data_IF_104378322087
#
_entry.id   IF_104378322087
#
_cell.length_a   1.000
_cell.length_b   1.000
_cell.length_c   1.000
_cell.angle_alpha   90.00
_cell.angle_beta   90.00
_cell.angle_gamma   90.00
#
_symmetry.space_group_name_H-M   'P 1'
#
loop_
_entity.id
_entity.type
_entity.pdbx_description
1 polymer ?
#
# COMPACT_ATOMS: atom_id res chain seq x y z
N UNK A 1 -6.53 -21.03 -10.41
CA UNK A 1 -5.09 -20.21 -10.21
C UNK A 1 -4.71 -18.96 -9.25
N UNK A 2 -4.07 -18.43 -8.57
CA UNK A 2 -3.49 -17.54 -8.76
C UNK A 2 -2.11 -16.70 -8.75
N UNK A 3 -2.45 -16.10 -8.96
CA UNK A 3 -0.67 -15.05 -9.53
C UNK A 3 -0.23 -13.89 -8.06
N UNK A 4 0.82 -14.27 -7.61
CA UNK A 4 1.11 -13.31 -6.50
C UNK A 4 2.21 -12.78 -7.03
N UNK A 5 1.96 -11.48 -7.35
CA UNK A 5 2.91 -9.94 -7.59
C UNK A 5 4.06 -9.71 -6.80
N UNK A 6 5.04 -9.83 -6.85
CA UNK A 6 6.19 -9.14 -5.75
C UNK A 6 7.43 -8.08 -6.13
N UNK A 7 6.94 -6.69 -5.51
CA UNK A 7 7.69 -5.60 -6.25
C UNK A 7 9.24 -5.44 -5.37
N UNK A 8 10.15 -5.00 -5.87
CA UNK A 8 11.29 -5.19 -4.87
C UNK A 8 12.08 -4.15 -5.62
N UNK A 9 13.11 -3.93 -4.73
CA UNK A 9 14.70 -3.14 -5.12
C UNK A 9 15.33 -3.39 -3.45
N UNK A 10 16.11 -3.99 -3.95
CA UNK A 10 17.67 -4.37 -2.60
C UNK A 10 16.79 -4.74 -1.33
N UNK A 11 16.33 -5.97 -1.55
CA UNK A 11 15.52 -6.07 -0.03
C UNK A 11 15.77 -8.15 0.45
N UNK A 12 16.97 -7.98 0.05
CA UNK A 12 17.46 -9.63 0.77
C UNK A 12 17.08 -9.98 1.73
N UNK A 13 16.78 -8.46 2.56
CA UNK A 13 16.63 -9.26 4.51
C UNK A 13 15.04 -9.42 4.47
N UNK A 14 13.94 -9.23 3.49
CA UNK A 14 12.81 -9.34 3.57
C UNK A 14 11.56 -10.57 2.59
N UNK A 15 12.94 -10.84 1.06
CA UNK A 15 12.74 -11.37 0.21
C UNK A 15 12.12 -12.52 0.47
N UNK A 16 12.76 -13.64 1.66
CA UNK A 16 12.55 -14.70 1.76
C UNK A 16 11.30 -14.82 2.47
N UNK A 17 11.18 -14.25 3.80
CA UNK A 17 9.61 -14.47 4.77
C UNK A 17 8.37 -13.87 3.77
N UNK A 18 8.30 -12.77 2.62
CA UNK A 18 7.50 -12.43 1.58
C UNK A 18 7.09 -13.92 1.34
N UNK A 19 8.19 -14.48 0.63
CA UNK A 19 7.81 -15.64 -0.15
C UNK A 19 7.21 -16.83 0.36
N UNK A 20 8.20 -16.99 1.56
CA UNK A 20 7.65 -18.18 2.35
C UNK A 20 6.46 -17.82 2.90
N UNK A 21 5.39 -16.38 3.33
CA UNK A 21 4.28 -16.05 3.67
C UNK A 21 2.73 -17.07 2.38
N UNK A 22 3.34 -16.71 1.57
CA UNK A 22 2.86 -17.32 0.04
C UNK A 22 2.80 -18.74 -0.04
N UNK A 23 3.61 -19.09 -0.07
CA UNK A 23 4.14 -20.92 -0.34
C UNK A 23 3.54 -21.54 1.65
N UNK A 24 3.31 -20.61 2.33
CA UNK A 24 3.11 -21.65 3.11
C UNK A 24 1.65 -21.34 3.98
N UNK A 25 0.94 -20.71 3.01
CA UNK A 25 -0.77 -20.26 2.59
C UNK A 25 -1.03 -21.46 2.86
N UNK A 26 -2.61 -21.49 3.72
CA UNK A 26 -3.39 -22.32 3.41
C UNK A 26 -4.10 -22.79 2.18
N UNK A 27 -4.26 -22.12 1.31
CA UNK A 27 -4.69 -22.28 -0.24
C UNK A 27 -3.73 -23.34 -0.95
N UNK A 28 -2.38 -23.08 -0.24
CA UNK A 28 -1.56 -24.44 -1.01
C UNK A 28 -1.44 -25.73 -0.79
N UNK A 29 -1.87 -25.76 0.80
CA UNK A 29 -2.08 -26.67 1.62
C UNK A 29 -3.24 -27.51 1.77
N UNK A 30 -4.05 -26.84 1.13
CA UNK A 30 -5.33 -27.56 0.60
C UNK A 30 -5.72 -27.39 -1.36
N UNK A 31 -4.77 -27.73 -1.48
CA UNK A 31 -4.38 -28.41 -3.06
C UNK A 31 -4.41 -26.85 -4.52
N UNK A 32 -4.21 -25.89 -3.69
CA UNK A 32 -4.70 -24.46 -4.51
C UNK A 32 -3.27 -24.31 -5.14
N UNK A 33 -3.36 -23.77 -6.23
CA UNK A 33 -2.16 -23.36 -7.73
C UNK A 33 -2.00 -21.73 -7.20
N UNK A 34 -0.80 -21.69 -7.21
CA UNK A 34 0.06 -20.35 -7.21
C UNK A 34 1.07 -20.11 -7.76
N UNK A 35 1.65 -19.17 -8.31
CA UNK A 35 2.30 -18.76 -9.58
C UNK A 35 2.84 -17.28 -8.50
N UNK A 36 4.80 -17.32 -8.21
CA UNK A 36 5.12 -16.35 -7.62
C UNK A 36 5.44 -15.11 -9.08
N UNK A 37 5.52 -14.09 -8.55
CA UNK A 37 6.13 -12.91 -9.79
C UNK A 37 6.90 -12.10 -9.01
N UNK A 38 8.03 -12.21 -9.41
CA UNK A 38 9.02 -11.27 -8.46
C UNK A 38 9.07 -10.12 -9.70
N UNK A 39 8.82 -8.97 -9.67
CA UNK A 39 9.60 -7.94 -10.48
C UNK A 39 10.68 -7.37 -9.77
N UNK A 40 11.83 -7.48 -10.31
CA UNK A 40 12.72 -6.63 -9.43
C UNK A 40 13.32 -5.42 -10.43
N UNK A 41 13.53 -4.11 -9.30
CA UNK A 41 14.09 -3.15 -9.71
C UNK A 41 15.86 -2.98 -9.98
N UNK A 42 16.45 -4.25 -10.52
CA UNK A 42 17.58 -4.13 -11.13
C UNK A 42 18.38 -4.15 -9.20
N UNK A 43 17.82 -5.10 -8.70
CA UNK A 43 19.12 -5.20 -7.36
C UNK A 43 20.33 -5.75 -7.41
N UNK A 44 21.29 -5.34 -6.45
CA UNK A 44 22.30 -5.24 -6.29
C UNK A 44 22.69 -6.49 -5.16
N UNK A 45 22.14 -6.95 -4.62
CA UNK A 45 22.25 -7.87 -3.10
C UNK A 45 21.64 -8.96 -4.03
N UNK A 46 21.59 -9.79 -2.93
CA UNK A 46 20.97 -11.46 -3.16
C UNK A 46 19.53 -11.56 -3.65
N UNK A 47 18.51 -10.46 -3.47
CA UNK A 47 17.36 -10.70 -3.63
C UNK A 47 16.85 -11.68 -4.29
N UNK A 48 17.36 -11.32 -6.13
CA UNK A 48 16.96 -12.45 -6.69
C UNK A 48 17.26 -13.43 -7.13
N UNK A 49 18.74 -13.82 -6.34
CA UNK A 49 19.14 -15.23 -5.97
C UNK A 49 18.03 -15.86 -5.11
N UNK A 50 17.63 -15.01 -4.11
CA UNK A 50 16.97 -16.04 -3.18
C UNK A 50 15.40 -16.25 -3.51
N UNK A 51 15.34 -15.43 -3.96
CA UNK A 51 13.85 -15.53 -5.03
C UNK A 51 13.99 -16.43 -6.19
N UNK A 52 14.35 -16.84 -7.10
CA UNK A 52 14.72 -17.81 -7.94
C UNK A 52 14.88 -18.98 -7.25
N UNK A 53 15.63 -19.14 -5.76
CA UNK A 53 16.10 -20.42 -5.24
C UNK A 53 14.69 -20.69 -4.35
N UNK A 54 13.88 -20.30 -3.87
CA UNK A 54 12.23 -20.22 -3.33
C UNK A 54 11.68 -20.28 -4.82
N UNK A 55 11.59 -20.94 -5.97
CA UNK A 55 10.56 -21.10 -6.90
C UNK A 55 9.87 -19.42 -7.78
N UNK A 56 10.45 -18.51 -7.29
CA UNK A 56 9.87 -17.76 -7.90
C UNK A 56 9.91 -17.43 -9.33
N UNK A 57 9.09 -16.67 -10.13
CA UNK A 57 9.43 -16.48 -11.85
C UNK A 57 10.21 -14.88 -11.55
N UNK A 58 11.04 -14.73 -12.07
CA UNK A 58 11.79 -13.29 -11.94
C UNK A 58 11.64 -12.36 -13.12
N UNK A 59 11.50 -11.20 -12.98
CA UNK A 59 11.75 -10.29 -14.14
C UNK A 59 12.45 -9.00 -13.41
N UNK A 60 12.90 -8.29 -15.02
CA UNK A 60 13.52 -7.01 -14.47
C UNK A 60 12.54 -5.83 -14.95
N UNK A 61 12.29 -5.01 -14.48
CA UNK A 61 11.45 -3.80 -15.05
C UNK A 61 11.52 -2.80 -13.91
N UNK A 62 11.90 -1.49 -14.05
CA UNK A 62 11.81 -0.29 -13.32
C UNK A 62 11.45 1.14 -14.43
N UNK A 63 11.67 2.14 -13.68
CA UNK A 63 12.14 2.72 -12.36
C UNK A 63 11.27 2.59 -11.26
N UNK A 64 9.78 2.15 -11.42
CA UNK A 64 8.80 2.63 -10.45
C UNK A 64 7.72 1.54 -10.12
N UNK A 65 7.33 1.46 -8.73
CA UNK A 65 6.42 0.28 -8.14
C UNK A 65 5.50 0.25 -9.13
N UNK A 66 4.62 1.38 -9.39
CA UNK A 66 3.60 0.86 -10.60
C UNK A 66 4.02 0.66 -12.20
N UNK A 67 5.31 0.60 -12.40
CA UNK A 67 5.32 -0.12 -14.02
C UNK A 67 5.83 -1.37 -13.78
N UNK A 68 6.22 -1.78 -12.20
CA UNK A 68 6.59 -3.04 -11.90
C UNK A 68 5.39 -4.08 -11.48
N UNK A 69 4.87 -3.49 -11.28
CA UNK A 69 3.12 -3.79 -10.67
C UNK A 69 2.90 -4.60 -12.24
N UNK A 70 2.73 -3.41 -12.96
CA UNK A 70 2.02 -3.05 -13.99
C UNK A 70 2.38 -4.55 -14.83
N UNK A 71 3.52 -4.70 -15.55
CA UNK A 71 4.50 -5.74 -16.17
C UNK A 71 4.01 -6.89 -15.33
N UNK A 72 4.07 -6.80 -13.61
CA UNK A 72 3.86 -8.08 -13.24
C UNK A 72 2.65 -8.92 -13.38
N UNK A 73 2.01 -8.11 -13.54
CA UNK A 73 0.33 -8.47 -13.97
C UNK A 73 0.32 -8.98 -15.23
N UNK A 74 0.54 -8.24 -16.06
CA UNK A 74 1.02 -8.81 -17.79
C UNK A 74 1.23 -10.05 -17.77
N UNK A 75 2.43 -10.24 -17.04
CA UNK A 75 3.42 -11.81 -16.86
C UNK A 75 2.34 -13.09 -15.89
N UNK A 76 1.23 -12.55 -15.76
CA UNK A 76 0.17 -13.63 -14.84
C UNK A 76 -0.76 -14.16 -15.51
N UNK A 77 -0.40 -15.58 -15.21
CA UNK A 77 -1.19 -16.17 -15.94
C UNK A 77 -2.73 -16.98 -14.88
N UNK A 78 -2.87 -16.11 -13.76
CA UNK A 78 -4.05 -16.73 -12.36
C UNK A 78 -5.01 -15.59 -13.17
N UNK A 79 -6.46 -16.27 -12.86
CA UNK A 79 -7.64 -15.07 -12.91
C UNK A 79 -7.46 -14.31 -11.88
N UNK A 80 -6.78 -14.42 -10.78
CA UNK A 80 -6.70 -13.63 -9.27
C UNK A 80 -5.45 -13.62 -9.23
N UNK A 81 -5.10 -11.64 -8.95
CA UNK A 81 -3.86 -11.42 -8.95
C UNK A 81 -3.81 -10.73 -7.63
N UNK A 82 -2.83 -11.44 -6.75
CA UNK A 82 -2.92 -10.18 -5.56
C UNK A 82 -1.26 -9.76 -5.67
N UNK A 83 -1.24 -8.38 -5.14
CA UNK A 83 -0.02 -7.75 -5.17
C UNK A 83 0.59 -7.38 -3.54
N UNK A 84 1.99 -7.66 -3.63
CA UNK A 84 2.55 -7.71 -1.86
C UNK A 84 3.80 -6.39 -2.63
N UNK A 85 4.26 -5.92 -1.97
CA UNK A 85 5.38 -4.97 -1.58
C UNK A 85 6.28 -6.14 -0.56
N UNK A 86 7.68 -6.27 -1.23
CA UNK A 86 8.52 -6.94 -0.58
C UNK A 86 8.87 -6.77 1.22
N UNK A 87 8.37 -6.24 1.84
CA UNK A 87 8.14 -6.02 3.13
C UNK A 87 7.22 -6.33 3.66
N UNK A 88 6.46 -7.20 2.93
CA UNK A 88 4.94 -7.57 3.32
C UNK A 88 5.09 -8.79 3.43
N UNK A 89 4.31 -9.52 4.42
CA UNK A 89 4.13 -11.18 4.59
C UNK A 89 2.29 -10.96 4.79
N UNK A 90 1.73 -12.33 4.13
CA UNK A 90 0.25 -12.64 4.11
C UNK A 90 0.17 -13.87 5.37
N UNK A 91 -0.73 -13.31 6.01
CA UNK A 91 -1.82 -14.41 7.30
C UNK A 91 -1.61 -15.54 6.50
N UNK A 92 -1.87 -16.68 7.14
CA UNK A 92 -2.08 -18.50 6.22
C UNK A 92 -3.08 -18.44 5.64
N UNK A 93 -4.05 -17.93 6.21
CA UNK A 93 -5.48 -17.52 5.39
C UNK A 93 -6.36 -16.47 4.34
N UNK A 94 -4.91 -15.63 4.36
CA UNK A 94 -5.28 -14.46 3.22
C UNK A 94 -6.13 -14.81 1.80
N UNK A 95 -4.78 -15.51 0.90
CA UNK A 95 -5.42 -16.09 -0.18
C UNK A 95 -6.66 -16.75 -0.42
N UNK A 96 -6.93 -17.60 0.67
CA UNK A 96 -7.97 -18.93 0.73
C UNK A 96 -9.07 -18.17 0.56
N UNK A 97 -9.36 -17.00 1.74
CA UNK A 97 -10.06 -16.03 1.91
C UNK A 97 -10.97 -15.48 0.68
N UNK A 98 -9.27 -14.74 -0.16
CA UNK A 98 -9.63 -14.14 -0.89
C UNK A 98 -10.36 -14.50 -2.35
N UNK A 99 -10.02 -15.94 -2.52
CA UNK A 99 -10.00 -16.87 -4.01
C UNK A 99 -11.49 -17.27 -3.42
N UNK A 100 -12.31 -17.42 -2.37
CA UNK A 100 -13.72 -17.76 -1.53
C UNK A 100 -14.72 -16.31 -1.84
N UNK A 101 -14.12 -15.30 -1.51
CA UNK A 101 -15.12 -13.86 -1.81
C UNK A 101 -14.96 -13.90 -3.35
N UNK A 102 -13.97 -14.33 -4.18
CA UNK A 102 -14.44 -14.11 -5.51
C UNK A 102 -15.20 -15.22 -6.36
N UNK A 103 -15.05 -16.25 -6.08
CA UNK A 103 -15.69 -17.70 -6.13
C UNK A 103 -17.52 -17.27 -5.86
N UNK A 104 -17.50 -16.82 -4.67
CA UNK A 104 -19.02 -16.50 -4.12
C UNK A 104 -19.32 -15.60 -5.06
N UNK A 105 -18.71 -14.16 -5.46
CA UNK A 105 -19.33 -13.12 -5.47
C UNK A 105 -18.72 -12.89 -6.91
N UNK A 106 -18.98 -12.75 -8.26
CA UNK A 106 -19.14 -12.25 -9.59
C UNK A 106 -18.66 -10.64 -9.32
N UNK A 107 -19.71 -9.67 -9.02
CA UNK A 107 -19.38 -8.88 -8.40
C UNK A 107 -18.21 -8.12 -7.86
N UNK A 108 -17.88 -9.00 -7.34
CA UNK A 108 -16.72 -8.50 -6.65
C UNK A 108 -15.19 -8.29 -7.41
N UNK A 109 -14.57 -7.41 -7.45
CA UNK A 109 -13.90 -6.89 -8.72
C UNK A 109 -12.13 -6.64 -7.99
N UNK A 110 -12.65 -6.20 -6.53
CA UNK A 110 -11.06 -5.93 -5.83
C UNK A 110 -11.40 -6.31 -4.49
N UNK A 111 -9.96 -7.20 -3.79
CA UNK A 111 -10.20 -6.76 -2.31
C UNK A 111 -9.08 -5.63 -1.60
N UNK A 112 -9.31 -5.84 -0.24
CA UNK A 112 -8.51 -4.86 0.74
C UNK A 112 -7.91 -6.05 1.26
N UNK A 113 -7.07 -5.93 2.17
CA UNK A 113 -6.67 -6.77 2.87
C UNK A 113 -6.12 -6.15 4.09
N UNK A 114 -6.40 -6.32 5.37
CA UNK A 114 -6.16 -5.31 6.42
C UNK A 114 -4.81 -5.69 6.47
N UNK A 115 -3.86 -3.77 6.87
CA UNK A 115 -2.51 -3.72 7.37
C UNK A 115 -2.57 -3.92 8.59
N UNK A 116 -1.60 -5.23 9.15
CA UNK A 116 -0.87 -4.85 10.67
C UNK A 116 0.51 -4.49 10.36
N UNK A 117 1.25 -3.63 11.21
CA UNK A 117 2.36 -3.77 11.18
C UNK A 117 3.14 -5.03 12.26
N UNK A 118 4.25 -5.70 11.87
CA UNK A 118 4.43 -6.64 12.77
C UNK A 118 5.37 -6.17 13.84
N UNK A 119 5.49 -6.99 14.46
CA UNK A 119 6.11 -6.68 15.72
C UNK A 119 5.35 -6.63 17.00
N UNK A 120 6.01 -6.65 18.20
CA UNK A 120 5.58 -6.07 19.16
C UNK A 120 5.96 -4.63 19.95
N UNK A 121 4.83 -4.83 21.39
CA UNK A 121 5.27 -3.57 22.22
C UNK A 121 3.94 -2.20 22.17
N UNK A 122 3.94 -1.43 22.80
CA UNK A 122 2.75 -0.18 22.96
C UNK A 122 3.03 0.59 21.44
N UNK A 123 4.28 0.93 20.92
CA UNK A 123 3.53 1.30 19.67
C UNK A 123 3.67 1.38 18.92
N UNK A 124 3.58 -0.47 18.57
CA UNK A 124 2.84 -1.27 17.46
C UNK A 124 1.90 -1.58 17.74
N UNK A 125 1.21 -1.46 18.78
CA UNK A 125 -0.51 -1.31 19.16
C UNK A 125 -0.68 -0.64 18.42
N UNK A 126 -0.50 1.20 19.25
CA UNK A 126 -0.84 2.29 18.69
C UNK A 126 -1.12 2.61 17.15
N UNK A 127 0.37 1.98 17.00
CA UNK A 127 0.37 1.80 14.70
C UNK A 127 -0.61 0.92 14.88
N UNK A 128 -1.21 0.10 14.84
CA UNK A 128 -2.28 -1.04 14.57
C UNK A 128 -3.65 -0.95 15.28
N UNK A 129 -3.70 0.55 16.07
CA UNK A 129 -4.98 0.52 16.10
C UNK A 129 -5.14 1.56 15.02
N UNK A 130 -4.44 2.61 14.59
CA UNK A 130 -4.41 3.92 13.78
C UNK A 130 -4.76 3.29 12.11
N UNK A 131 -4.29 2.04 12.15
CA UNK A 131 -4.20 1.70 10.39
C UNK A 131 -5.69 0.74 10.56
N UNK A 132 -6.28 0.27 11.31
CA UNK A 132 -7.38 -0.33 11.54
C UNK A 132 -8.35 0.78 10.78
N UNK A 133 -8.53 2.18 11.50
CA UNK A 133 -9.39 2.92 10.88
C UNK A 133 -9.30 3.13 9.22
N UNK A 134 -7.97 2.90 8.55
CA UNK A 134 -8.17 3.06 7.20
C UNK A 134 -8.46 1.97 6.51
N UNK A 135 -8.76 1.16 6.70
CA UNK A 135 -9.51 -0.28 6.06
C UNK A 135 -10.75 -0.02 5.25
N UNK A 136 -10.30 -0.29 4.19
CA UNK A 136 -11.53 0.07 2.69
C UNK A 136 -11.77 1.58 3.09
N UNK A 137 -10.86 2.69 3.35
CA UNK A 137 -11.32 3.95 3.39
C UNK A 137 -10.99 4.67 1.86
N UNK A 138 -10.71 5.83 1.19
CA UNK A 138 -10.61 6.95 0.36
C UNK A 138 -9.06 6.70 0.51
N UNK A 139 -8.58 6.40 1.45
CA UNK A 139 -7.09 6.31 1.64
C UNK A 139 -5.96 5.19 2.05
N UNK A 140 -6.80 3.59 1.34
CA UNK A 140 -6.44 2.52 1.10
C UNK A 140 -6.17 2.14 0.42
N UNK A 141 -5.55 0.98 0.21
CA UNK A 141 -5.13 0.52 -1.16
C UNK A 141 -5.66 -0.88 -1.64
N UNK A 142 -6.13 -0.92 -2.67
CA UNK A 142 -6.27 -2.53 -3.15
C UNK A 142 -5.46 -3.16 -3.60
N UNK A 143 -5.34 -4.90 -3.26
CA UNK A 143 -4.10 -6.01 -2.66
C UNK A 143 -4.18 -7.35 -3.17
N UNK A 144 -6.01 -7.34 -3.90
CA UNK A 144 -6.34 -8.76 -4.86
C UNK A 144 -7.18 -7.93 -5.67
N UNK A 145 -7.18 -8.52 -6.84
CA UNK A 145 -8.22 -8.12 -7.98
C UNK A 145 -8.29 -9.34 -8.75
N UNK A 146 -9.45 -9.40 -9.82
CA UNK A 146 -9.56 -9.96 -10.82
C UNK A 146 -8.60 -9.52 -12.26
N UNK A 147 -7.82 -10.70 -12.70
CA UNK A 147 -6.81 -10.30 -13.41
C UNK A 147 -7.34 -9.63 -14.72
N UNK A 148 -8.58 -9.74 -15.55
CA UNK A 148 -9.18 -8.98 -16.35
C UNK A 148 -9.83 -7.45 -16.01
N UNK A 149 -9.97 -7.57 -14.93
CA UNK A 149 -10.63 -6.25 -14.83
C UNK A 149 -9.31 -4.98 -14.32
N UNK A 150 -8.14 -5.76 -13.76
CA UNK A 150 -7.52 -4.76 -13.64
C UNK A 150 -6.29 -4.71 -15.24
N UNK A 151 -6.80 -5.42 -16.02
CA UNK A 151 -6.15 -4.88 -17.38
C UNK A 151 -6.70 -4.52 -18.18
N UNK A 152 -8.22 -4.00 -18.15
CA UNK A 152 -9.39 -3.62 -18.36
C UNK A 152 -9.41 -2.04 -18.22
N UNK A 153 -9.11 -1.73 -17.28
CA UNK A 153 -9.22 -0.45 -16.81
C UNK A 153 -7.39 0.59 -16.80
N UNK A 154 -6.30 -0.39 -17.57
CA UNK A 154 -5.76 -0.07 -17.79
C UNK A 154 -4.37 -0.10 -16.56
N UNK A 155 -4.37 -0.99 -15.84
CA UNK A 155 -3.55 -1.28 -14.18
C UNK A 155 -3.32 0.24 -13.79
N UNK A 156 -2.10 0.06 -13.22
CA UNK A 156 -1.65 1.55 -12.15
C UNK A 156 -1.05 2.43 -13.20
N UNK A 157 -1.71 3.99 -12.96
CA UNK A 157 -0.56 5.08 -13.28
C UNK A 157 0.28 5.34 -13.31
N UNK A 158 1.41 5.32 -14.19
CA UNK A 158 2.64 4.96 -14.13
C UNK A 158 2.81 6.73 -13.40
N UNK A 159 2.57 7.80 -13.69
CA UNK A 159 2.59 8.68 -13.91
C UNK A 159 2.33 9.24 -12.11
N UNK A 160 1.91 8.41 -11.45
CA UNK A 160 1.75 8.94 -10.29
C UNK A 160 2.32 8.06 -9.42
N UNK A 161 3.30 8.95 -8.52
CA UNK A 161 3.75 8.33 -7.61
C UNK A 161 3.50 8.31 -5.92
N UNK A 162 3.02 7.54 -4.93
CA UNK A 162 2.34 8.02 -3.74
C UNK A 162 1.02 7.91 -3.84
N UNK A 163 -0.19 8.03 -4.86
CA UNK A 163 -1.31 8.17 -4.82
C UNK A 163 -1.79 7.69 -6.16
N UNK A 164 -0.94 6.24 -6.39
CA UNK A 164 -0.89 5.15 -7.54
C UNK A 164 -2.06 4.56 -7.04
N UNK A 165 -2.17 3.65 -5.66
CA UNK A 165 -3.07 2.75 -5.17
C UNK A 165 -4.29 3.89 -4.90
N UNK A 166 -4.58 4.68 -4.26
CA UNK A 166 -6.11 5.83 -4.51
C UNK A 166 -6.74 5.77 -6.13
N UNK A 167 -5.74 6.22 -7.40
CA UNK A 167 -5.89 6.36 -8.51
C UNK A 167 -6.58 5.55 -8.79
N UNK A 168 -5.76 4.05 -8.44
CA UNK A 168 -6.38 2.55 -9.04
C UNK A 168 -7.51 2.73 -8.73
N UNK A 169 -7.81 2.46 -7.25
CA UNK A 169 -9.36 2.61 -6.15
C UNK A 169 -10.16 3.34 -6.97
N UNK A 170 -10.40 4.70 -7.14
CA UNK A 170 -11.13 5.07 -7.69
C UNK A 170 -11.49 4.95 -9.43
N UNK A 171 -10.75 4.03 -9.93
CA UNK A 171 -10.90 3.56 -11.15
C UNK A 171 -11.57 2.36 -11.41
N UNK A 172 -11.56 1.51 -10.26
CA UNK A 172 -12.05 0.34 -10.39
C UNK A 172 -13.66 0.36 -9.72
N UNK A 173 -13.51 1.56 -9.08
CA UNK A 173 -15.09 1.50 -8.45
C UNK A 173 -16.11 2.33 -9.49
N UNK A 174 -14.86 3.48 -10.32
CA UNK A 174 -15.72 3.90 -11.50
C UNK A 174 -16.54 2.97 -12.56
N UNK A 175 -15.89 2.27 -12.99
CA UNK A 175 -15.70 1.01 -14.03
C UNK A 175 -16.74 -0.20 -13.29
N UNK A 176 -17.46 0.25 -12.30
CA UNK A 176 -18.77 -0.76 -11.87
C UNK A 176 -18.21 -1.71 -10.83
N UNK A 177 -16.32 -2.02 -10.54
CA UNK A 177 -16.40 -2.71 -9.48
C UNK A 177 -16.90 -3.05 -8.17
N UNK A 178 -17.69 -3.84 -7.83
CA UNK A 178 -17.44 -4.16 -6.63
C UNK A 178 -16.05 -4.24 -5.22
N UNK A 179 -15.96 -3.69 -4.24
CA UNK A 179 -14.79 -3.37 -3.46
C UNK A 179 -15.29 -4.30 -1.95
N UNK A 180 -14.45 -5.07 -1.62
CA UNK A 180 -14.59 -5.63 -0.25
C UNK A 180 -13.33 -5.84 0.92
N UNK A 181 -13.14 -6.16 1.44
CA UNK A 181 -12.36 -6.60 2.45
C UNK A 181 -12.29 -7.93 2.88
N UNK A 182 -10.91 -8.38 3.47
CA UNK A 182 -11.03 -9.64 4.48
C UNK A 182 -11.00 -9.62 5.53
N UNK A 183 -10.80 -10.57 6.23
CA UNK A 183 -10.81 -10.64 7.95
C UNK A 183 -9.39 -11.12 8.48
N UNK A 184 -8.51 -11.40 7.33
CA UNK A 184 -7.08 -12.39 7.35
C UNK A 184 -6.38 -11.09 7.01
N UNK A 185 -5.40 -10.81 7.90
CA UNK A 185 -4.85 -9.72 7.60
C UNK A 185 -3.76 -9.80 6.39
N UNK A 186 -2.70 -9.23 6.19
CA UNK A 186 -1.12 -8.81 5.88
C UNK A 186 -0.34 -8.16 7.04
N UNK A 187 0.64 -8.49 6.77
CA UNK A 187 1.56 -8.09 8.16
C UNK A 187 2.81 -7.54 7.48
N UNK A 188 3.31 -5.78 7.48
CA UNK A 188 4.04 -4.93 6.79
C UNK A 188 5.34 -5.03 7.90
N UNK A 189 6.46 -5.24 7.19
CA UNK A 189 7.65 -5.17 8.29
C UNK A 189 8.32 -3.63 8.14
N UNK A 190 7.93 -2.69 8.66
CA UNK A 190 8.37 -1.53 8.91
C UNK A 190 9.58 -1.36 9.55
N UNK A 191 10.78 -1.12 9.20
CA UNK A 191 11.94 -1.42 9.88
C UNK A 191 12.10 0.70 10.12
N UNK A 192 10.90 2.09 9.80
CA UNK A 192 11.25 3.08 9.89
C UNK A 192 11.67 3.38 11.13
N UNK A 193 12.91 4.48 11.24
CA UNK A 193 12.82 5.38 12.40
C UNK A 193 11.91 6.47 11.87
N UNK A 194 12.13 7.42 12.94
CA UNK A 194 11.31 8.74 12.57
C UNK A 194 11.51 9.75 11.25
N UNK A 195 13.49 9.89 11.10
CA UNK A 195 13.55 10.56 10.39
C UNK A 195 13.69 9.86 8.64
N UNK A 196 13.69 8.59 9.00
CA UNK A 196 13.31 8.07 7.38
C UNK A 196 11.91 7.89 6.82
N UNK A 197 10.77 7.67 8.11
CA UNK A 197 9.47 8.21 8.08
C UNK A 197 8.98 9.43 7.26
N UNK A 198 10.09 10.54 8.10
CA UNK A 198 9.19 12.04 7.25
C UNK A 198 10.23 12.25 5.82
N UNK A 199 11.40 11.19 5.69
CA UNK A 199 11.88 11.69 4.50
C UNK A 199 11.45 11.01 3.23
N UNK A 200 10.77 10.14 3.56
CA UNK A 200 9.41 8.93 3.11
C UNK A 200 8.14 9.92 2.68
N UNK A 201 7.83 10.61 3.51
CA UNK A 201 6.50 11.17 3.42
C UNK A 201 6.78 12.62 2.09
N UNK A 202 7.80 13.43 2.51
CA UNK A 202 8.42 14.41 1.75
C UNK A 202 8.14 14.12 0.17
N UNK A 203 8.80 12.87 -0.14
CA UNK A 203 9.25 12.93 -1.05
C UNK A 203 7.88 12.35 -2.21
N UNK A 204 6.80 11.65 -1.17
CA UNK A 204 5.53 11.43 -1.53
C UNK A 204 4.51 12.95 -2.21
N UNK A 205 4.87 13.70 -1.11
CA UNK A 205 4.27 15.06 -0.98
C UNK A 205 4.58 16.09 -2.91
N UNK A 206 5.28 15.47 -2.96
CA UNK A 206 6.27 16.31 -3.99
C UNK A 206 5.61 16.24 -6.01
N UNK A 207 4.96 14.79 -5.81
CA UNK A 207 3.76 14.06 -7.03
C UNK A 207 2.55 14.23 -6.74
N UNK A 208 1.62 15.17 -5.81
CA UNK A 208 0.52 15.38 -5.70
C UNK A 208 -0.03 16.31 -6.70
N UNK A 209 0.52 17.09 -7.74
CA UNK A 209 -0.33 17.66 -8.55
C UNK A 209 -0.63 16.44 -9.86
N UNK A 210 -0.33 15.73 -9.90
CA UNK A 210 -0.28 14.93 -10.94
C UNK A 210 -1.90 14.07 -10.80
N UNK A 211 -2.27 14.13 -9.73
CA UNK A 211 -3.21 13.31 -8.91
C UNK A 211 -4.34 14.80 -9.19
N UNK A 212 -3.93 15.63 -8.60
CA UNK A 212 -4.90 16.98 -8.53
C UNK A 212 -5.56 17.40 -9.98
N UNK A 213 -4.62 17.28 -11.15
CA UNK A 213 -4.91 17.41 -12.56
C UNK A 213 -5.72 16.85 -13.25
N UNK A 214 -5.58 15.06 -12.80
CA UNK A 214 -6.18 14.05 -13.39
C UNK A 214 -7.54 13.84 -12.56
N UNK A 215 -7.98 14.20 -11.20
CA UNK A 215 -9.00 14.11 -10.80
C UNK A 215 -9.81 15.43 -10.27
N UNK A 216 -8.86 17.07 -9.88
CA UNK A 216 -9.38 17.67 -9.49
C UNK A 216 -9.74 18.28 -7.97
N UNK A 217 -10.21 18.98 -7.48
CA UNK A 217 -10.84 19.47 -6.09
C UNK A 217 -12.74 18.37 -5.86
N UNK A 218 -12.45 17.31 -6.40
CA UNK A 218 -13.67 16.96 -5.80
C UNK A 218 -13.85 16.50 -4.34
N UNK A 219 -15.28 15.40 -4.39
CA UNK A 219 -16.02 15.07 -2.57
C UNK A 219 -14.56 14.20 -1.98
N UNK A 220 -13.75 13.29 -2.97
CA UNK A 220 -13.01 12.05 -2.49
C UNK A 220 -11.50 12.65 -2.24
N UNK A 221 -11.38 13.54 -3.04
CA UNK A 221 -10.01 14.41 -3.15
C UNK A 221 -9.69 15.13 -2.06
N UNK A 222 -10.87 15.94 -1.45
CA UNK A 222 -11.07 16.39 -0.50
C UNK A 222 -10.80 15.90 0.82
N UNK A 223 -11.57 14.22 0.86
CA UNK A 223 -11.02 13.54 2.24
C UNK A 223 -9.99 13.30 2.29
N UNK A 224 -8.98 12.36 0.70
CA UNK A 224 -8.02 11.85 0.77
C UNK A 224 -6.19 13.36 0.87
N UNK A 225 -6.84 14.38 0.75
CA UNK A 225 -6.06 15.57 1.63
C UNK A 225 -6.51 15.96 2.28
N UNK A 226 -7.77 16.45 2.58
CA UNK A 226 -8.03 17.33 3.76
C UNK A 226 -7.40 17.05 5.18
N UNK A 227 -7.45 18.08 5.53
CA UNK A 227 -7.40 18.01 6.80
C UNK A 227 -8.12 16.91 7.76
N UNK A 228 -9.93 17.68 7.68
CA UNK A 228 -10.54 17.58 8.69
C UNK A 228 -10.64 15.94 8.79
N UNK A 229 -11.22 15.15 7.62
CA UNK A 229 -11.14 13.94 7.06
C UNK A 229 -9.97 12.84 7.46
N UNK A 230 -8.86 13.54 7.16
CA UNK A 230 -7.47 12.76 8.12
C UNK A 230 -7.20 12.75 9.46
N UNK A 231 -7.28 13.78 10.00
CA UNK A 231 -7.33 13.80 11.31
C UNK A 231 -8.64 13.53 12.30
N UNK A 232 -10.11 13.79 11.79
CA UNK A 232 -11.00 13.53 12.51
C UNK A 232 -11.74 12.41 11.94
N UNK A 233 -12.46 12.36 10.52
CA UNK A 233 -13.83 12.20 10.02
C UNK A 233 -13.26 10.63 9.86
N UNK A 234 -12.08 10.49 9.75
CA UNK A 234 -11.79 8.83 9.26
C UNK A 234 -12.35 7.75 10.21
N UNK A 235 -11.66 8.58 11.41
CA UNK A 235 -11.71 8.15 12.84
C UNK A 235 -13.25 7.83 13.65
N UNK A 236 -14.27 8.43 12.97
CA UNK A 236 -15.28 8.85 13.30
C UNK A 236 -16.61 8.12 12.55
N UNK A 237 -16.18 7.66 11.06
CA UNK A 237 -17.12 7.79 10.19
C UNK A 237 -17.45 6.14 10.55
N UNK A 238 -18.55 5.88 10.15
CA UNK A 238 -19.32 4.55 10.13
C UNK A 238 -19.14 4.09 11.33
N UNK A 239 -19.38 5.03 12.11
CA UNK A 239 -19.45 4.57 13.92
C UNK A 239 -18.08 4.00 14.44
N UNK A 240 -17.16 4.29 13.84
CA UNK A 240 -15.65 4.00 14.13
C UNK A 240 -15.20 4.89 15.71
N UNK A 241 -16.03 6.07 15.88
CA UNK A 241 -15.92 6.69 16.98
C UNK A 241 -16.27 5.53 18.60
N UNK A 242 -16.73 4.79 18.15
CA UNK A 242 -17.02 3.78 19.41
C UNK A 242 -15.64 3.12 20.04
N UNK A 243 -14.85 2.52 18.99
CA UNK A 243 -13.55 1.91 18.96
C UNK A 243 -12.58 2.90 19.83
N UNK A 244 -12.92 4.07 19.45
CA UNK A 244 -12.11 5.23 20.18
C UNK A 244 -12.35 5.59 21.70
N UNK A 245 -13.42 5.31 22.04
CA UNK A 245 -13.86 5.52 23.59
C UNK A 245 -13.77 4.07 24.13
N UNK A 246 -13.82 3.14 23.59
CA UNK A 246 -13.36 1.81 23.60
C UNK A 246 -11.93 1.37 24.28
N UNK A 247 -10.94 2.35 23.54
CA UNK A 247 -9.67 1.90 23.76
C UNK A 247 -8.83 3.82 24.08
N UNK A 248 -9.29 4.25 25.29
CA UNK A 248 -9.06 5.46 25.71
C UNK A 248 -7.58 5.88 25.30
N UNK A 249 -6.93 5.45 26.15
CA UNK A 249 -4.86 5.08 26.16
C UNK A 249 -4.73 4.92 24.43
N UNK A 250 -4.95 4.14 23.82
CA UNK A 250 -4.62 3.81 22.56
C UNK A 250 -4.95 5.18 21.27
N UNK A 251 -5.83 5.62 21.36
CA UNK A 251 -6.95 7.29 20.88
C UNK A 251 -6.04 8.04 21.32
N UNK A 252 -5.58 8.36 22.60
CA UNK A 252 -4.43 9.36 22.83
C UNK A 252 -3.49 9.19 22.45
N UNK A 253 -3.07 8.00 22.54
CA UNK A 253 -1.25 7.74 21.85
C UNK A 253 -1.38 7.92 20.34
N UNK A 254 -2.37 7.66 19.78
CA UNK A 254 -2.68 7.86 18.34
C UNK A 254 -2.92 9.30 18.05
N UNK A 255 -3.61 10.16 18.67
CA UNK A 255 -3.70 11.70 18.32
C UNK A 255 -2.53 12.05 18.67
N UNK A 256 -1.59 11.67 19.39
CA UNK A 256 -0.46 12.49 20.19
C UNK A 256 0.77 12.00 18.85
N UNK A 257 0.59 10.86 18.06
CA UNK A 257 1.48 10.54 17.39
C UNK A 257 1.11 11.63 15.74
N UNK A 258 -0.13 11.64 15.49
CA UNK A 258 -0.64 12.72 14.62
C UNK A 258 0.01 13.83 15.21
N UNK A 259 -0.30 14.74 15.54
CA UNK A 259 0.41 15.52 16.18
C UNK A 259 1.56 15.84 15.49
N UNK A 260 2.42 15.20 16.85
CA UNK A 260 3.95 14.76 16.36
C UNK A 260 3.97 14.94 14.72
N UNK A 261 3.49 13.90 14.27
CA UNK A 261 3.26 13.92 12.35
C UNK A 261 2.86 15.27 11.85
N UNK A 262 1.94 16.37 11.90
CA UNK A 262 1.52 17.56 11.44
C UNK A 262 2.65 18.46 12.15
N UNK A 263 3.38 18.42 13.05
CA UNK A 263 4.51 19.18 13.48
C UNK A 263 5.69 19.09 12.87
N UNK A 264 6.03 17.90 12.78
CA UNK A 264 7.34 17.36 11.47
C UNK A 264 7.29 18.12 10.35
N UNK A 265 5.40 17.55 9.74
CA UNK A 265 5.45 17.83 8.29
C UNK A 265 5.40 19.90 8.10
N UNK A 266 5.01 20.43 8.86
CA UNK A 266 4.95 21.81 9.04
C UNK A 266 6.88 22.21 9.18
N UNK A 267 7.41 21.70 9.73
CA UNK A 267 8.87 21.93 10.21
C UNK A 267 9.43 21.63 8.66
N UNK A 268 9.47 20.45 7.93
CA UNK A 268 9.91 20.65 7.28
C UNK A 268 9.44 21.39 5.47
N UNK A 269 8.18 21.81 5.47
CA UNK A 269 7.60 22.49 4.79
C UNK A 269 8.54 24.13 4.51
N UNK A 270 8.48 24.47 6.46
CA UNK A 270 9.23 25.76 6.40
C UNK A 270 10.81 25.56 5.68
N UNK A 271 11.27 24.16 6.12
CA UNK A 271 12.99 24.62 5.23
C UNK A 271 12.69 24.25 4.18
N UNK A 272 12.39 23.43 3.66
CA UNK A 272 12.13 23.53 2.14
C UNK A 272 12.00 24.79 1.41
N UNK A 273 11.24 25.81 1.75
CA UNK A 273 10.77 27.14 1.60
C UNK A 273 11.89 28.23 1.53
N UNK A 274 12.50 27.62 3.05
CA UNK A 274 13.71 28.78 3.32
C UNK A 274 14.86 28.06 2.08
N UNK A 275 15.38 27.20 1.95
CA UNK A 275 16.03 26.98 1.10
C UNK A 275 15.93 27.17 -0.11
N UNK A 276 15.03 27.42 -1.02
CA UNK A 276 14.42 28.11 -2.10
C UNK A 276 14.44 29.18 -2.39
N UNK A 277 13.97 30.04 -0.90
CA UNK A 277 14.46 31.49 -1.40
C UNK A 277 16.23 31.76 -1.01
N UNK A 278 16.52 31.22 -0.27
CA UNK A 278 18.22 31.07 -0.19
C UNK A 278 18.69 31.05 -1.78
N UNK A 279 18.02 29.58 -2.23
CA UNK A 279 18.60 29.42 -3.42
C UNK A 279 18.34 30.19 -4.35
N UNK A 280 16.92 30.92 -4.97
CA UNK A 280 16.50 32.39 -6.22
C UNK A 280 17.11 33.43 -5.45
N UNK A 281 17.49 33.84 -4.10
CA UNK A 281 18.26 35.16 -3.82
C UNK A 281 19.30 34.77 -4.19
N UNK A 282 20.24 33.89 -4.19
CA UNK A 282 21.93 33.59 -4.80
C UNK A 282 21.77 33.73 -6.42
N UNK A 283 20.91 33.27 -7.67
CA UNK A 283 20.72 33.52 -8.55
C UNK A 283 20.12 34.88 -9.34
N UNK A 284 19.50 35.59 -8.22
CA UNK A 284 19.52 37.35 -8.61
C UNK A 284 20.66 38.16 -8.78
N UNK A 285 21.92 37.39 -8.18
CA UNK A 285 22.51 38.31 -7.95
C UNK A 285 23.97 37.44 -8.94
N UNK A 286 23.40 36.90 -9.93
CA UNK A 286 24.61 37.08 -11.12
C UNK A 286 23.53 36.86 -12.30
#
# INVERSE_FOLDING_TARGET
MVSIVITTKNAEEFIADCIKSVINSNYIKDGGEIEIILVDNYSTDRTVEIAKYLGAKTFLKGPERSAQRNYGVEQASGEIVGILDVDMTLSENAISECVEIFENNENIKAIYIPEKIFGEGFFNKVRNFERSFYNATVIDGLRFFRREDFLKIGGFDTSLNGTEDWDFDRRMKTAGGGTTITKSPLYHHETLNIKQYVFKKSYYASNFDNYFKKWGFDETTKKQFGFYYRYIGVFIENGKWKKLFAHPILAFSMYFLLFLRGCVFILAKFNISKKESVYNAKNKNL
#
